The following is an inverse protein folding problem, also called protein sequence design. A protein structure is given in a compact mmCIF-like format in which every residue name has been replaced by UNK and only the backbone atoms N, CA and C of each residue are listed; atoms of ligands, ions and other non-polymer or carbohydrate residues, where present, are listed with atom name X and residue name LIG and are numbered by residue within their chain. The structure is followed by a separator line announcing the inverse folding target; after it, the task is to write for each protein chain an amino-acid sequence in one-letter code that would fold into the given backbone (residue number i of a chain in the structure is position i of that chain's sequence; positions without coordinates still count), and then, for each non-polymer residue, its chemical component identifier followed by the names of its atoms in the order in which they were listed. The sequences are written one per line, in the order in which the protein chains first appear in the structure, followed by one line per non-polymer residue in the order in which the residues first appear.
data_IF_788167997245
#
_entry.id   IF_788167997245
#
_cell.length_a   1.000
_cell.length_b   1.000
_cell.length_c   1.000
_cell.angle_alpha   90.00
_cell.angle_beta   90.00
_cell.angle_gamma   90.00
#
_symmetry.space_group_name_H-M   'P 1'
#
loop_
_entity.id
_entity.type
_entity.pdbx_description
1 polymer ?
#
# COMPACT_ATOMS: atom_id res chain seq x y z
N UNK A 1 69.84 -10.63 -40.76
CA UNK A 1 69.45 -10.37 -39.74
C UNK A 1 69.07 -9.38 -38.89
N UNK A 2 69.97 -8.03 -39.69
CA UNK A 2 69.19 -6.38 -39.33
C UNK A 2 67.74 -6.48 -39.60
N UNK A 3 67.01 -6.92 -40.67
CA UNK A 3 65.74 -6.94 -41.69
C UNK A 3 64.70 -7.61 -40.87
N UNK A 4 65.16 -8.84 -39.74
CA UNK A 4 64.08 -9.35 -39.24
C UNK A 4 64.17 -9.23 -38.03
N UNK A 5 65.05 -8.54 -37.14
CA UNK A 5 64.86 -7.96 -35.77
C UNK A 5 63.97 -6.59 -36.00
N UNK A 6 63.71 -5.98 -37.35
CA UNK A 6 63.24 -4.16 -37.59
C UNK A 6 61.78 -4.68 -37.84
N UNK A 7 61.05 -6.09 -38.88
CA UNK A 7 60.20 -6.45 -39.00
C UNK A 7 59.03 -6.67 -37.44
N UNK A 8 59.91 -7.90 -36.77
CA UNK A 8 59.76 -8.28 -35.07
C UNK A 8 59.48 -7.24 -34.38
N UNK A 9 60.00 -6.18 -34.66
CA UNK A 9 59.98 -4.68 -33.90
C UNK A 9 58.67 -4.05 -33.71
N UNK A 10 58.13 -4.17 -35.46
CA UNK A 10 56.80 -2.91 -35.83
C UNK A 10 55.58 -4.44 -35.45
N UNK A 11 56.28 -6.00 -35.61
CA UNK A 11 54.94 -6.70 -35.15
C UNK A 11 54.57 -6.29 -33.76
N UNK A 12 55.95 -6.85 -33.13
CA UNK A 12 55.23 -6.54 -31.53
C UNK A 12 54.43 -5.37 -30.81
N UNK A 13 55.18 -3.81 -32.03
CA UNK A 13 54.30 -2.69 -31.90
C UNK A 13 53.09 -2.34 -32.03
N UNK A 14 52.35 -3.02 -33.10
CA UNK A 14 51.49 -3.26 -33.45
C UNK A 14 50.35 -4.05 -33.00
N UNK A 15 50.99 -5.55 -32.41
CA UNK A 15 50.59 -6.41 -31.30
C UNK A 15 50.42 -5.67 -30.08
N UNK A 16 51.18 -4.69 -29.61
CA UNK A 16 51.12 -3.85 -28.09
C UNK A 16 49.95 -2.84 -28.62
N UNK A 17 49.77 -2.28 -29.61
CA UNK A 17 48.50 -1.27 -29.93
C UNK A 17 47.34 -1.64 -30.36
N UNK A 18 47.34 -2.84 -30.25
CA UNK A 18 46.07 -3.87 -30.51
C UNK A 18 45.35 -3.87 -29.28
N UNK A 19 46.20 -4.07 -28.33
CA UNK A 19 45.94 -4.34 -26.90
C UNK A 19 45.66 -3.29 -25.96
N UNK A 20 45.75 -2.09 -26.65
CA UNK A 20 45.40 -1.16 -25.78
C UNK A 20 44.07 -0.44 -26.12
N UNK A 21 43.67 -0.75 -27.44
CA UNK A 21 42.49 -1.17 -27.89
C UNK A 21 41.00 -1.23 -27.29
N UNK A 22 41.44 -2.72 -26.93
CA UNK A 22 41.15 -3.76 -25.88
C UNK A 22 40.50 -3.40 -24.45
N UNK A 23 40.85 -2.10 -24.11
CA UNK A 23 40.57 -1.17 -22.33
C UNK A 23 39.14 -1.08 -22.84
N UNK A 24 38.32 -2.27 -22.59
CA UNK A 24 37.34 -2.23 -21.76
C UNK A 24 36.00 -0.96 -21.99
N UNK A 25 35.46 -0.61 -22.77
CA UNK A 25 34.10 0.13 -22.97
C UNK A 25 33.67 -0.97 -21.78
N UNK A 26 33.61 -0.71 -20.81
CA UNK A 26 32.60 -1.22 -19.87
C UNK A 26 31.40 -0.47 -20.26
N UNK A 27 30.59 -1.17 -21.02
CA UNK A 27 28.75 -0.46 -20.92
C UNK A 27 28.57 -0.70 -19.90
N UNK A 28 28.87 0.88 -19.08
CA UNK A 28 27.92 0.97 -17.52
C UNK A 28 26.40 0.66 -18.25
N UNK A 29 26.02 -0.48 -17.79
CA UNK A 29 24.32 -0.60 -18.16
C UNK A 29 23.81 0.90 -17.47
N UNK A 30 23.25 1.89 -18.31
CA UNK A 30 22.92 2.92 -17.92
C UNK A 30 21.42 2.47 -16.94
N UNK A 31 21.54 3.88 -15.75
CA UNK A 31 21.14 3.12 -15.03
C UNK A 31 19.32 3.92 -15.02
N UNK A 32 18.81 2.65 -15.19
CA UNK A 32 16.90 2.86 -15.51
C UNK A 32 16.65 3.73 -14.61
N UNK A 33 16.51 4.38 -12.94
CA UNK A 33 16.33 5.22 -12.22
C UNK A 33 17.61 5.80 -11.83
N UNK A 34 17.28 7.34 -11.51
CA UNK A 34 18.86 7.77 -11.02
C UNK A 34 17.88 8.09 -9.64
N UNK A 35 16.69 8.23 -8.81
CA UNK A 35 15.76 8.99 -8.43
C UNK A 35 14.80 8.10 -7.91
N UNK A 36 14.62 7.68 -6.78
CA UNK A 36 12.81 7.29 -5.65
C UNK A 36 12.31 8.56 -4.80
N UNK A 37 11.32 8.29 -5.06
CA UNK A 37 10.54 8.85 -3.68
C UNK A 37 9.72 7.63 -3.47
N UNK A 38 9.67 7.24 -2.11
CA UNK A 38 8.88 6.35 -1.21
C UNK A 38 7.63 7.67 -0.29
N UNK A 39 6.61 7.47 -0.08
CA UNK A 39 5.62 8.19 0.50
C UNK A 39 4.37 7.01 0.80
N UNK A 40 4.22 7.39 2.56
CA UNK A 40 3.31 6.33 2.83
C UNK A 40 3.36 6.09 4.16
N UNK A 41 3.14 4.77 4.49
CA UNK A 41 3.24 4.84 6.12
C UNK A 41 4.22 3.88 6.72
N UNK A 42 3.42 3.26 7.64
CA UNK A 42 4.71 2.41 8.71
C UNK A 42 5.18 1.30 8.08
N UNK A 43 4.53 0.63 6.92
CA UNK A 43 4.79 0.06 6.31
C UNK A 43 6.74 0.33 5.72
N UNK A 44 6.12 1.61 5.09
CA UNK A 44 7.38 2.12 3.97
C UNK A 44 8.58 2.88 4.98
N UNK A 45 8.04 3.18 6.37
CA UNK A 45 9.54 3.24 7.28
C UNK A 45 9.76 2.37 7.41
N UNK A 46 9.39 0.68 7.81
CA UNK A 46 10.21 0.04 8.09
C UNK A 46 10.04 -0.66 9.81
N UNK A 47 8.62 -0.18 10.22
CA UNK A 47 8.12 -0.14 11.28
C UNK A 47 8.30 -1.61 11.88
N UNK A 48 9.00 -1.17 13.23
CA UNK A 48 9.09 -3.34 13.74
C UNK A 48 10.54 -3.82 13.09
N UNK A 49 11.49 -3.22 12.26
CA UNK A 49 11.99 -3.82 11.59
C UNK A 49 13.50 -4.04 12.35
N UNK A 50 14.26 -4.95 12.59
CA UNK A 50 15.83 -4.34 12.92
C UNK A 50 16.43 -3.24 12.87
N UNK A 51 16.97 -2.68 13.22
CA UNK A 51 18.01 -1.11 13.31
C UNK A 51 16.92 -0.07 13.18
N UNK A 52 15.32 -0.26 13.11
CA UNK A 52 14.39 0.70 13.03
C UNK A 52 14.30 1.40 14.27
N UNK A 53 13.88 2.58 14.10
CA UNK A 53 14.38 3.94 15.48
C UNK A 53 12.85 4.51 15.48
N UNK A 54 12.11 4.40 16.33
CA UNK A 54 10.87 5.26 15.89
C UNK A 54 11.40 6.94 15.87
N UNK A 55 10.81 7.43 14.89
CA UNK A 55 11.01 9.02 14.59
C UNK A 55 12.35 9.01 14.50
N UNK A 56 13.31 8.01 14.26
CA UNK A 56 14.94 8.04 13.26
C UNK A 56 14.62 8.24 11.54
N UNK A 57 16.01 7.90 11.27
CA UNK A 57 16.27 7.88 10.08
C UNK A 57 15.47 6.00 9.30
N UNK A 58 15.15 6.37 8.05
CA UNK A 58 14.35 5.39 7.70
C UNK A 58 15.62 4.30 6.81
N UNK A 59 16.49 5.03 6.92
CA UNK A 59 17.67 4.55 5.67
C UNK A 59 18.15 2.90 6.24
N UNK A 60 18.13 2.88 8.18
CA UNK A 60 19.12 2.12 8.91
C UNK A 60 18.63 0.35 8.97
N UNK A 61 17.20 0.38 8.45
CA UNK A 61 16.04 -1.16 8.48
C UNK A 61 16.46 -1.81 7.24
N UNK A 62 16.37 -2.73 7.12
CA UNK A 62 16.14 -3.78 6.34
C UNK A 62 14.88 -3.80 5.55
N UNK A 63 13.81 -2.47 5.85
CA UNK A 63 12.90 -2.70 4.88
C UNK A 63 12.58 -2.77 3.31
N UNK A 64 11.51 -3.12 2.52
CA UNK A 64 11.10 -3.77 1.19
C UNK A 64 11.65 -2.11 0.55
N UNK A 65 11.69 -1.15 1.19
CA UNK A 65 12.12 -0.03 0.20
C UNK A 65 13.83 0.47 0.33
N UNK A 66 14.08 0.13 0.88
CA UNK A 66 15.58 -0.17 0.94
C UNK A 66 16.23 -1.09 0.35
N UNK A 67 15.45 -1.97 0.51
CA UNK A 67 15.98 -3.40 -0.58
C UNK A 67 15.76 -3.03 -2.31
N UNK A 68 14.75 -2.30 -2.51
CA UNK A 68 14.51 -1.72 -3.93
C UNK A 68 15.77 -0.68 -3.86
N UNK A 69 16.02 0.39 -3.08
CA UNK A 69 16.80 1.30 -3.50
C UNK A 69 18.26 0.57 -3.95
N UNK A 70 18.96 -0.09 -2.39
CA UNK A 70 20.09 -0.86 -2.77
C UNK A 70 19.95 -1.63 -4.22
N UNK A 71 19.08 -2.17 -4.56
CA UNK A 71 19.03 -3.26 -6.02
C UNK A 71 19.39 -2.05 -6.93
N UNK A 72 18.75 -0.70 -7.39
CA UNK A 72 19.18 0.71 -7.97
C UNK A 72 20.31 1.16 -8.01
N UNK A 73 20.81 0.96 -6.94
CA UNK A 73 22.20 1.44 -6.05
C UNK A 73 21.70 2.96 -6.10
N UNK A 74 20.81 3.55 -5.48
CA UNK A 74 20.15 4.78 -5.04
C UNK A 74 20.63 4.29 -3.48
N UNK A 75 21.05 5.88 -3.26
CA UNK A 75 21.76 6.49 -1.62
C UNK A 75 20.41 6.96 -1.17
N UNK A 76 20.36 6.62 0.11
CA UNK A 76 19.35 6.92 1.40
C UNK A 76 19.68 8.81 1.85
N UNK A 77 19.07 9.17 1.50
CA UNK A 77 18.95 10.77 2.40
C UNK A 77 19.49 11.60 0.86
N UNK A 78 19.72 10.98 -0.29
CA UNK A 78 20.44 11.30 -1.44
C UNK A 78 19.65 11.63 -2.51
N UNK A 79 19.82 10.15 -3.58
CA UNK A 79 19.07 9.76 -4.68
C UNK A 79 17.90 8.74 -4.45
N UNK A 80 18.10 8.67 -3.07
CA UNK A 80 16.42 7.83 -2.82
C UNK A 80 16.04 8.80 -1.30
N UNK A 81 15.12 9.08 -1.19
CA UNK A 81 14.16 10.07 -0.17
C UNK A 81 12.78 9.05 0.40
N UNK A 82 12.77 8.56 1.25
CA UNK A 82 11.62 8.34 2.15
C UNK A 82 11.12 9.74 2.90
N UNK A 83 9.58 9.62 2.89
CA UNK A 83 8.84 10.50 3.59
C UNK A 83 7.75 9.91 4.03
N UNK A 84 7.66 8.50 4.41
CA UNK A 84 6.65 8.29 5.19
C UNK A 84 6.66 8.15 6.41
N UNK A 85 5.10 8.22 6.70
CA UNK A 85 4.81 8.60 8.42
C UNK A 85 4.76 7.46 8.90
N UNK A 86 4.08 6.99 9.95
CA UNK A 86 3.92 5.53 11.05
C UNK A 86 2.54 6.49 10.73
N UNK A 87 1.14 5.56 10.90
CA UNK A 87 -0.12 5.66 10.51
C UNK A 87 -0.95 6.55 10.15
N UNK A 88 0.12 6.90 8.86
CA UNK A 88 -0.68 7.73 7.91
C UNK A 88 -2.02 7.23 7.03
N UNK A 89 -3.20 8.24 7.00
CA UNK A 89 -4.07 7.77 6.41
C UNK A 89 -4.39 8.13 4.97
N UNK A 90 -4.71 8.03 3.65
CA UNK A 90 -4.86 8.63 2.75
C UNK A 90 -5.24 10.36 2.47
N UNK A 91 -6.08 10.74 3.86
CA UNK A 91 -6.49 12.15 3.92
C UNK A 91 -4.75 13.01 4.67
N UNK A 92 -4.11 12.40 5.16
CA UNK A 92 -2.85 13.01 6.04
C UNK A 92 -1.73 12.88 4.86
N UNK A 93 -1.91 11.66 4.42
CA UNK A 93 -0.66 11.96 3.03
C UNK A 93 -1.44 12.43 1.54
N UNK A 94 -2.34 12.85 1.67
CA UNK A 94 -3.24 13.92 0.31
C UNK A 94 -2.73 15.48 0.77
N UNK A 95 -2.72 15.73 2.39
CA UNK A 95 -2.49 16.82 2.52
C UNK A 95 -0.57 17.08 3.03
N UNK A 96 0.04 15.92 2.72
CA UNK A 96 1.40 16.04 3.08
C UNK A 96 1.90 16.23 1.67
N UNK A 97 1.48 15.80 0.34
CA UNK A 97 1.82 16.04 -0.99
C UNK A 97 2.17 16.81 -1.53
N UNK A 98 1.46 18.03 -1.21
CA UNK A 98 1.77 19.93 -1.59
C UNK A 98 3.16 19.73 -1.24
N UNK A 99 3.81 19.67 -0.14
CA UNK A 99 4.96 20.01 0.89
C UNK A 99 5.80 18.98 -0.28
N UNK A 100 5.51 18.10 -0.42
CA UNK A 100 6.74 17.48 -1.25
C UNK A 100 6.92 17.54 -2.74
N UNK A 101 6.65 18.68 -3.52
CA UNK A 101 6.28 18.85 -4.71
C UNK A 101 7.78 19.15 -5.82
N UNK A 102 8.53 19.71 -4.50
CA UNK A 102 9.94 19.73 -5.47
C UNK A 102 10.91 18.16 -4.84
N UNK A 103 10.17 17.41 -4.51
CA UNK A 103 10.68 16.04 -4.37
C UNK A 103 10.31 14.82 -5.46
N UNK A 104 8.65 15.13 -5.49
CA UNK A 104 8.39 14.44 -6.73
C UNK A 104 8.53 14.98 -7.94
N UNK A 105 8.79 16.20 -8.19
CA UNK A 105 9.27 16.79 -9.59
C UNK A 105 10.54 16.49 -9.92
N UNK A 106 12.06 15.89 -9.42
CA UNK A 106 12.96 15.36 -9.31
C UNK A 106 13.17 13.38 -9.10
N UNK A 107 11.90 13.02 -8.82
CA UNK A 107 12.19 11.68 -9.03
C UNK A 107 11.45 10.52 -10.19
N UNK A 108 12.43 9.97 -10.36
CA UNK A 108 12.06 9.02 -11.58
C UNK A 108 11.16 7.62 -11.01
N UNK A 109 11.13 7.45 -10.21
CA UNK A 109 10.28 6.18 -9.83
C UNK A 109 9.68 7.11 -7.95
N UNK A 110 8.27 6.76 -8.10
CA UNK A 110 7.51 7.28 -6.38
C UNK A 110 6.93 5.88 -6.27
N UNK A 111 6.74 5.51 -5.44
CA UNK A 111 6.08 4.36 -4.64
C UNK A 111 5.65 4.58 -3.49
N UNK A 112 4.25 4.07 -3.86
CA UNK A 112 3.04 5.07 -2.65
C UNK A 112 2.26 3.64 -2.02
N UNK A 113 2.66 3.84 -0.42
CA UNK A 113 1.64 2.41 0.22
C UNK A 113 0.77 3.31 1.26
N UNK A 114 -0.06 3.06 0.85
CA UNK A 114 -1.56 4.55 1.59
C UNK A 114 -2.58 3.37 1.49
N UNK A 115 -3.52 3.47 3.00
CA UNK A 115 -4.99 2.54 3.02
C UNK A 115 -5.40 1.81 4.12
N UNK A 116 -4.20 1.49 4.52
CA UNK A 116 -4.19 0.36 6.04
C UNK A 116 -5.24 1.17 6.88
N UNK A 117 -4.14 2.75 7.38
CA UNK A 117 -4.52 3.58 8.32
C UNK A 117 -5.93 3.96 8.13
N UNK A 118 -6.53 3.76 6.78
CA UNK A 118 -7.96 4.57 6.42
C UNK A 118 -8.85 4.01 6.89
N UNK A 119 -8.89 2.24 7.37
CA UNK A 119 -9.78 1.38 7.76
C UNK A 119 -9.17 1.02 9.53
N UNK A 120 -8.08 1.20 9.74
CA UNK A 120 -7.51 0.91 11.42
C UNK A 120 -8.11 1.83 12.22
N UNK A 121 -8.10 3.28 11.50
CA UNK A 121 -8.78 4.59 12.49
C UNK A 121 -10.17 4.21 12.60
N UNK A 122 -10.86 3.19 11.92
CA UNK A 122 -12.45 3.10 12.13
C UNK A 122 -12.59 2.18 13.36
N UNK A 123 -11.89 0.97 13.33
CA UNK A 123 -11.86 -0.07 14.29
C UNK A 123 -12.20 0.58 15.70
N UNK A 124 -11.98 1.30 16.16
CA UNK A 124 -12.76 2.02 17.75
C UNK A 124 -14.13 1.91 17.17
N UNK A 125 -14.48 2.63 16.28
CA UNK A 125 -15.81 2.96 15.99
C UNK A 125 -16.71 1.67 15.84
N UNK A 126 -15.82 0.90 15.08
CA UNK A 126 -16.80 -0.62 14.82
C UNK A 126 -16.84 -1.30 16.20
N UNK A 127 -15.91 -1.29 17.14
CA UNK A 127 -15.72 -1.89 18.27
C UNK A 127 -17.02 -1.24 19.20
N UNK A 128 -16.97 0.16 19.21
CA UNK A 128 -18.16 0.86 20.16
C UNK A 128 -19.54 0.43 19.74
N UNK A 129 -19.86 0.69 18.19
CA UNK A 129 -20.79 -0.13 17.58
C UNK A 129 -21.13 -1.40 18.09
N UNK A 130 -20.43 -2.54 18.10
CA UNK A 130 -20.34 -3.76 18.34
C UNK A 130 -20.66 -4.36 19.79
N UNK A 131 -20.06 -3.74 20.75
CA UNK A 131 -20.12 -3.17 21.66
C UNK A 131 -20.40 -2.60 23.05
N UNK A 132 -21.43 -1.84 22.24
CA UNK A 132 -21.87 -0.65 23.02
C UNK A 132 -20.89 -0.15 24.30
N UNK A 133 -19.57 -0.40 23.88
CA UNK A 133 -18.47 0.24 24.48
C UNK A 133 -17.38 0.93 24.16
N UNK A 134 -17.39 2.35 23.98
CA UNK A 134 -16.22 3.04 23.72
C UNK A 134 -14.73 2.91 23.87
N UNK A 135 -14.48 2.58 22.97
CA UNK A 135 -12.49 2.06 23.59
C UNK A 135 -11.79 3.46 22.67
N UNK A 136 -10.77 3.81 23.63
CA UNK A 136 -9.67 4.71 23.39
C UNK A 136 -8.98 4.89 22.10
N UNK A 137 -8.53 3.49 21.72
CA UNK A 137 -7.48 3.25 20.86
C UNK A 137 -7.45 1.94 19.71
N UNK A 138 -6.49 1.76 18.98
CA UNK A 138 -6.56 0.63 18.23
C UNK A 138 -6.15 -0.69 18.82
N UNK A 139 -5.60 -0.47 19.96
CA UNK A 139 -5.31 -1.52 20.39
C UNK A 139 -5.98 -1.80 21.57
N UNK A 140 -6.99 -1.42 22.03
CA UNK A 140 -8.13 -1.35 22.95
C UNK A 140 -9.31 -2.20 21.57
N UNK A 141 -9.43 -1.39 20.40
CA UNK A 141 -10.01 -2.28 19.62
C UNK A 141 -10.02 -3.63 19.68
N UNK A 142 -8.68 -4.01 19.30
CA UNK A 142 -8.25 -4.73 18.98
C UNK A 142 -8.03 -5.92 19.93
N UNK A 143 -8.07 -5.13 21.23
CA UNK A 143 -8.48 -6.61 22.07
C UNK A 143 -9.59 -6.75 22.80
N UNK A 144 -10.41 -5.95 22.44
CA UNK A 144 -11.93 -6.19 22.44
C UNK A 144 -12.55 -7.25 21.49
N UNK A 145 -11.81 -7.08 20.36
CA UNK A 145 -12.45 -8.19 19.40
C UNK A 145 -12.18 -9.45 19.57
N UNK A 146 -10.90 -9.40 20.34
CA UNK A 146 -10.47 -10.79 20.54
C UNK A 146 -10.84 -11.71 21.81
N UNK A 147 -11.70 -10.47 22.93
CA UNK A 147 -12.47 -11.34 23.23
C UNK A 147 -13.87 -11.22 23.12
N UNK A 148 -14.45 -10.87 22.22
CA UNK A 148 -16.31 -11.23 21.79
C UNK A 148 -16.29 -12.56 21.04
N UNK A 149 -17.49 -12.97 21.61
CA UNK A 149 -17.46 -14.07 20.97
C UNK A 149 -18.03 -14.45 19.44
N UNK A 150 -17.54 -15.20 18.63
CA UNK A 150 -17.57 -14.88 17.46
C UNK A 150 -19.12 -14.83 17.14
N UNK A 151 -20.27 -15.33 17.51
CA UNK A 151 -21.25 -14.96 17.14
C UNK A 151 -22.02 -13.91 17.14
N UNK A 152 -22.07 -13.10 18.34
CA UNK A 152 -21.73 -11.39 18.24
C UNK A 152 -21.17 -10.90 17.27
N UNK A 153 -19.49 -11.00 16.39
CA UNK A 153 -18.86 -10.63 15.67
C UNK A 153 -19.76 -10.55 14.40
N UNK A 154 -20.24 -11.64 14.49
CA UNK A 154 -20.70 -12.26 12.82
C UNK A 154 -22.26 -11.40 12.70
N UNK A 155 -22.71 -11.72 13.99
CA UNK A 155 -24.14 -10.77 13.66
C UNK A 155 -24.21 -9.02 13.66
N UNK A 156 -22.84 -8.35 14.31
CA UNK A 156 -22.34 -7.21 13.85
C UNK A 156 -22.26 -6.88 12.70
N UNK A 157 -20.83 -7.80 12.13
CA UNK A 157 -20.70 -7.43 10.59
C UNK A 157 -21.92 -7.60 9.53
N UNK A 158 -23.23 -7.89 9.50
CA UNK A 158 -24.04 -7.58 9.04
C UNK A 158 -24.98 -6.56 9.13
N UNK A 159 -24.61 -5.55 10.44
CA UNK A 159 -25.48 -4.38 10.35
C UNK A 159 -25.18 -3.39 9.55
N UNK A 160 -25.86 -2.89 9.02
CA UNK A 160 -26.44 -1.66 8.13
C UNK A 160 -25.08 -0.61 8.50
N UNK A 161 -25.15 0.09 9.56
CA UNK A 161 -24.29 0.74 9.83
C UNK A 161 -23.21 0.80 10.38
N UNK A 162 -22.70 -0.22 10.23
CA UNK A 162 -20.82 -1.00 9.98
C UNK A 162 -20.99 -1.19 9.09
N UNK A 163 -21.86 -1.71 7.81
CA UNK A 163 -21.25 -1.86 6.47
C UNK A 163 -21.66 -0.23 5.88
N UNK A 164 -22.08 1.07 6.25
CA UNK A 164 -22.40 2.42 5.88
C UNK A 164 -20.91 2.92 6.03
N UNK A 165 -20.81 2.52 7.05
CA UNK A 165 -19.40 3.48 7.91
C UNK A 165 -17.89 2.67 6.66
N UNK A 166 -17.83 1.46 6.81
CA UNK A 166 -16.88 1.04 5.75
C UNK A 166 -17.13 1.60 4.39
N UNK A 167 -18.33 1.78 4.02
CA UNK A 167 -18.71 2.10 2.48
C UNK A 167 -17.98 3.41 2.17
N UNK A 168 -18.41 4.12 3.42
CA UNK A 168 -18.23 5.48 3.40
C UNK A 168 -16.63 5.90 3.70
N UNK A 169 -15.80 4.72 4.26
CA UNK A 169 -14.28 4.85 4.30
C UNK A 169 -13.57 4.52 3.15
N UNK A 170 -14.02 3.33 2.21
CA UNK A 170 -13.52 3.23 1.02
C UNK A 170 -13.77 4.19 0.22
N UNK A 171 -14.65 4.82 0.18
CA UNK A 171 -15.40 6.09 -0.83
C UNK A 171 -14.33 7.25 -0.62
N UNK A 172 -13.79 7.63 0.81
CA UNK A 172 -13.12 8.50 1.49
C UNK A 172 -11.78 8.56 0.98
N UNK A 173 -11.57 7.19 1.17
CA UNK A 173 -10.18 6.64 0.48
C UNK A 173 -9.79 6.76 -1.10
N UNK A 174 -10.72 6.48 -1.96
CA UNK A 174 -10.80 6.33 -3.52
C UNK A 174 -10.80 7.93 -3.47
N UNK A 175 -11.09 8.60 -3.16
CA UNK A 175 -11.08 10.05 -3.41
C UNK A 175 -10.28 10.92 -3.40
N UNK A 176 -9.52 10.52 -2.00
CA UNK A 176 -8.06 10.93 -1.79
C UNK A 176 -7.07 10.30 -2.67
N UNK A 177 -7.25 9.07 -3.06
CA UNK A 177 -6.41 8.28 -4.04
C UNK A 177 -6.13 8.89 -5.18
N UNK A 178 -7.35 9.50 -5.84
CA UNK A 178 -7.48 10.05 -7.07
C UNK A 178 -6.79 11.54 -7.07
N UNK A 179 -7.08 12.21 -5.95
CA UNK A 179 -6.40 13.79 -5.55
C UNK A 179 -5.04 13.45 -5.65
N UNK A 180 -4.11 12.58 -4.83
CA UNK A 180 -2.85 12.35 -4.63
C UNK A 180 -2.36 12.09 -5.87
N UNK A 181 -3.05 11.31 -6.93
CA UNK A 181 -2.71 10.77 -8.30
C UNK A 181 -2.41 12.10 -9.26
N UNK A 182 -3.63 12.45 -9.33
CA UNK A 182 -3.49 14.26 -9.80
C UNK A 182 -2.57 15.12 -9.62
N UNK A 183 -1.98 15.37 -7.76
CA UNK A 183 -0.98 16.22 -7.89
C UNK A 183 0.07 15.75 -7.91
N UNK A 184 0.44 14.37 -8.05
CA UNK A 184 1.87 13.61 -8.47
C UNK A 184 2.24 13.86 -9.83
N UNK A 185 1.38 13.35 -10.55
CA UNK A 185 1.12 14.20 -12.17
C UNK A 185 1.39 14.92 -12.33
N UNK A 186 0.56 16.27 -11.52
CA UNK A 186 1.00 17.52 -12.06
C UNK A 186 2.30 18.00 -11.80
N UNK A 187 2.67 17.42 -10.94
CA UNK A 187 4.10 17.84 -10.61
C UNK A 187 5.31 17.20 -11.02
N UNK A 188 4.97 15.87 -11.49
CA UNK A 188 5.80 14.84 -12.41
C UNK A 188 4.88 13.91 -13.53
N UNK A 189 4.53 14.18 -14.81
CA UNK A 189 4.17 13.44 -15.49
C UNK A 189 4.94 12.39 -16.03
N UNK A 190 6.26 12.62 -15.80
CA UNK A 190 7.26 11.06 -16.51
C UNK A 190 7.73 10.23 -15.67
N UNK A 191 7.21 10.33 -13.94
CA UNK A 191 7.48 9.92 -13.15
C UNK A 191 7.17 8.29 -13.45
N UNK A 192 7.60 7.34 -13.64
CA UNK A 192 7.23 6.00 -13.13
C UNK A 192 6.56 5.60 -11.16
N UNK A 193 5.28 5.78 -11.38
CA UNK A 193 4.32 5.51 -10.08
C UNK A 193 3.95 4.32 -10.32
N UNK A 194 4.03 3.75 -9.05
CA UNK A 194 3.61 2.42 -8.35
C UNK A 194 2.73 2.79 -6.81
N UNK A 195 1.83 2.05 -6.60
CA UNK A 195 0.89 2.25 -5.46
C UNK A 195 0.58 0.58 -5.21
N UNK A 196 0.91 0.34 -3.89
CA UNK A 196 0.98 -0.91 -3.21
C UNK A 196 -0.51 -1.04 -2.88
N UNK A 197 -0.97 -2.40 -3.06
CA UNK A 197 -2.09 -3.01 -3.13
C UNK A 197 -1.80 -3.21 -1.34
N UNK A 198 -3.36 -3.44 -0.67
CA UNK A 198 -2.73 -3.63 0.82
C UNK A 198 -3.03 -5.17 1.16
N UNK A 199 -1.99 -5.75 1.98
CA UNK A 199 -2.35 -7.16 2.15
C UNK A 199 -3.48 -7.41 3.37
N UNK A 200 -3.73 -8.90 3.23
CA UNK A 200 -4.39 -8.78 4.83
C UNK A 200 -3.73 -9.67 6.15
N UNK A 201 -3.41 -9.11 6.96
CA UNK A 201 -2.47 -9.61 8.13
C UNK A 201 -3.13 -10.58 8.85
N UNK A 202 -4.65 -10.58 8.87
CA UNK A 202 -5.39 -11.39 9.40
C UNK A 202 -5.84 -12.61 8.73
N UNK A 203 -5.50 -12.93 7.52
CA UNK A 203 -5.95 -14.06 6.79
C UNK A 203 -5.66 -15.05 7.43
N UNK A 204 -6.93 -16.05 7.20
CA UNK A 204 -6.49 -17.19 7.55
C UNK A 204 -5.50 -17.35 9.55
N UNK A 205 -5.73 -16.63 10.06
CA UNK A 205 -5.41 -16.25 11.60
C UNK A 205 -6.78 -16.86 11.81
N UNK A 206 -6.39 -17.68 12.67
CA UNK A 206 -7.50 -18.98 13.83
C UNK A 206 -8.29 -18.14 14.87
N UNK A 207 -7.43 -16.78 15.68
CA UNK A 207 -8.29 -16.12 16.63
C UNK A 207 -9.07 -14.91 15.65
N UNK A 208 -8.60 -14.57 14.71
CA UNK A 208 -9.49 -14.03 14.10
C UNK A 208 -10.63 -14.73 13.74
N UNK A 209 -11.03 -15.52 13.14
CA UNK A 209 -12.49 -15.94 13.40
C UNK A 209 -13.05 -14.97 11.48
N UNK A 210 -14.31 -14.58 11.91
CA UNK A 210 -15.11 -13.98 11.20
C UNK A 210 -14.50 -13.03 10.78
N UNK A 211 -14.35 -12.12 11.93
CA UNK A 211 -13.64 -10.52 11.78
C UNK A 211 -12.27 -10.74 10.67
N UNK A 212 -11.18 -11.66 11.20
CA UNK A 212 -10.21 -11.70 9.66
C UNK A 212 -10.50 -11.63 8.16
N UNK A 213 -11.90 -12.64 7.98
CA UNK A 213 -12.47 -12.71 6.90
C UNK A 213 -13.15 -11.65 6.57
N UNK A 214 -13.91 -11.00 7.33
CA UNK A 214 -15.02 -9.73 6.85
C UNK A 214 -13.58 -8.19 7.04
N UNK A 215 -11.99 -8.68 7.50
CA UNK A 215 -11.00 -7.54 7.41
C UNK A 215 -10.73 -7.50 5.96
N UNK A 216 -10.85 -9.02 5.47
CA UNK A 216 -10.40 -9.52 4.43
C UNK A 216 -11.45 -8.71 3.09
N UNK A 217 -12.49 -8.61 3.30
CA UNK A 217 -13.60 -8.37 2.48
C UNK A 217 -13.18 -6.78 2.13
N UNK A 218 -12.71 -6.19 3.23
CA UNK A 218 -12.88 -4.54 3.30
C UNK A 218 -11.48 -4.19 2.24
N UNK A 219 -10.59 -5.12 3.19
CA UNK A 219 -9.34 -4.46 2.32
C UNK A 219 -9.46 -5.14 0.68
N UNK A 220 -10.19 -6.08 0.19
CA UNK A 220 -10.24 -6.40 -0.96
C UNK A 220 -11.05 -4.93 -1.40
N UNK A 221 -12.22 -4.46 -0.81
CA UNK A 221 -12.57 -3.08 -1.43
C UNK A 221 -11.71 -2.33 -1.93
N UNK A 222 -10.85 -2.09 -0.43
CA UNK A 222 -10.12 -0.65 -0.89
C UNK A 222 -9.10 -1.59 -2.37
N UNK A 223 -8.77 -2.30 -2.56
CA UNK A 223 -7.50 -2.52 -3.42
C UNK A 223 -8.78 -2.73 -4.98
N UNK A 224 -9.56 -3.04 -4.77
CA UNK A 224 -10.27 -2.47 -5.86
C UNK A 224 -10.71 -0.94 -6.08
N UNK A 225 -11.08 -0.29 -4.99
CA UNK A 225 -11.27 0.69 -5.19
C UNK A 225 -9.79 1.55 -6.16
N UNK A 226 -8.32 1.32 -5.67
CA UNK A 226 -7.27 1.68 -5.69
C UNK A 226 -7.16 1.31 -7.24
N UNK A 227 -7.25 0.14 -7.65
CA UNK A 227 -7.17 -0.53 -8.95
C UNK A 227 -8.32 0.37 -9.82
N UNK A 228 -9.14 0.75 -9.61
CA UNK A 228 -10.30 1.58 -10.81
C UNK A 228 -10.20 2.68 -10.51
N UNK A 229 -9.52 3.30 -9.47
CA UNK A 229 -9.19 5.24 -9.32
C UNK A 229 -7.66 4.86 -10.59
N UNK A 230 -7.09 4.13 -10.29
CA UNK A 230 -5.28 4.18 -10.67
C UNK A 230 -5.75 3.97 -12.53
N UNK A 231 -6.82 2.66 -12.74
CA UNK A 231 -6.74 3.15 -13.88
C UNK A 231 -7.96 3.79 -14.96
N UNK A 232 -8.57 4.24 -14.19
CA UNK A 232 -9.70 5.37 -14.67
C UNK A 232 -8.50 6.58 -15.01
N UNK A 233 -7.49 7.10 -13.97
CA UNK A 233 -6.82 8.01 -13.86
C UNK A 233 -6.24 8.31 -15.26
N UNK A 234 -5.96 7.23 -16.15
CA UNK A 234 -5.50 6.87 -17.41
C UNK A 234 -3.85 7.61 -17.23
N UNK A 235 -3.04 7.89 -16.35
CA UNK A 235 -1.68 8.10 -16.22
C UNK A 235 -0.79 7.33 -16.28
N UNK A 236 -0.95 6.00 -16.78
CA UNK A 236 -0.18 5.22 -16.61
C UNK A 236 0.63 4.78 -15.31
N UNK A 237 0.07 4.85 -14.47
CA UNK A 237 0.22 3.99 -13.09
C UNK A 237 0.04 2.91 -13.17
N UNK A 238 0.83 2.16 -12.38
CA UNK A 238 0.53 0.86 -11.48
C UNK A 238 0.40 0.50 -10.26
N UNK A 239 -0.32 -0.98 -10.11
CA UNK A 239 -0.65 -1.30 -8.84
C UNK A 239 0.64 -2.50 -8.30
N UNK A 240 1.23 -2.39 -7.38
CA UNK A 240 1.76 -3.83 -6.81
C UNK A 240 1.37 -4.36 -6.12
N UNK A 241 1.25 -6.23 -6.46
CA UNK A 241 -0.09 -6.83 -6.01
C UNK A 241 0.87 -7.80 -4.76
N UNK A 242 1.09 -6.69 -3.61
CA UNK A 242 1.56 -7.32 -2.34
C UNK A 242 0.79 -8.46 -1.85
N UNK A 243 -0.30 -8.62 -2.09
CA UNK A 243 -1.13 -9.01 -1.65
C UNK A 243 -0.48 -10.96 -2.25
N UNK A 244 -0.07 -11.15 -3.10
CA UNK A 244 0.31 -12.40 -3.53
C UNK A 244 1.37 -12.97 -3.18
N UNK A 245 2.39 -11.87 -2.38
CA UNK A 245 3.59 -12.38 -1.64
C UNK A 245 3.62 -12.17 -0.29
N UNK A 246 2.45 -11.51 0.44
CA UNK A 246 2.30 -11.39 1.71
C UNK A 246 1.15 -12.65 2.21
N UNK A 247 1.55 -13.74 1.94
CA UNK A 247 0.74 -14.51 2.97
C UNK A 247 0.81 -15.22 4.23
N UNK A 248 0.08 -14.91 5.18
CA UNK A 248 0.12 -14.62 6.56
C UNK A 248 0.22 -16.16 7.11
N UNK A 249 -0.08 -17.12 6.26
CA UNK A 249 -0.18 -18.93 6.47
C UNK A 249 1.06 -19.77 6.27
N UNK A 250 1.81 -19.47 5.42
CA UNK A 250 3.04 -19.62 5.02
C UNK A 250 4.04 -19.23 5.87
N UNK A 251 4.60 -19.81 7.05
CA UNK A 251 5.97 -19.80 7.60
C UNK A 251 6.31 -17.90 8.52
N UNK A 252 4.82 -17.51 8.25
CA UNK A 252 4.39 -16.18 9.00
C UNK A 252 5.61 -14.85 8.21
N UNK A 253 5.02 -14.29 7.48
CA UNK A 253 5.60 -13.15 6.83
C UNK A 253 5.42 -11.52 7.52
N UNK A 254 4.59 -11.93 8.99
CA UNK A 254 4.18 -10.74 9.64
C UNK A 254 3.89 -10.92 11.12
N UNK A 255 4.15 -10.02 12.13
CA UNK A 255 4.73 -10.05 13.35
C UNK A 255 2.93 -10.48 14.08
N UNK A 256 1.65 -11.47 13.01
CA UNK A 256 0.50 -11.14 13.61
C UNK A 256 0.25 -12.03 14.67
N UNK A 257 1.03 -13.27 14.75
CA UNK A 257 1.16 -13.72 16.16
C UNK A 257 1.20 -13.27 17.58
N UNK A 258 2.15 -11.39 17.85
CA UNK A 258 1.95 -11.12 18.32
C UNK A 258 1.21 -9.92 18.78
N UNK A 259 -0.07 -9.88 17.59
CA UNK A 259 -0.69 -8.74 17.85
C UNK A 259 0.03 -7.24 16.84
N UNK A 260 0.93 -7.83 16.04
CA UNK A 260 1.39 -6.35 15.35
C UNK A 260 1.26 -6.91 13.86
N UNK A 261 0.25 -6.09 13.09
CA UNK A 261 -0.22 -5.97 11.82
C UNK A 261 1.19 -5.71 10.66
N UNK A 262 2.25 -5.76 11.23
CA UNK A 262 3.01 -5.60 10.48
C UNK A 262 3.79 -6.47 10.05
N UNK A 263 4.46 -6.51 8.48
CA UNK A 263 5.28 -7.81 7.91
C UNK A 263 6.52 -7.55 8.84
N UNK A 264 7.18 -8.69 9.13
CA UNK A 264 8.20 -8.99 9.76
C UNK A 264 9.69 -8.62 8.97
N UNK A 265 10.95 -9.45 8.70
CA UNK A 265 11.88 -9.04 7.70
C UNK A 265 11.82 -10.07 6.87
N UNK A 266 11.19 -11.49 6.80
CA UNK A 266 10.97 -11.92 5.80
C UNK A 266 10.17 -11.31 4.96
N UNK A 267 8.90 -10.86 5.37
CA UNK A 267 7.88 -10.18 4.74
C UNK A 267 8.56 -9.28 3.89
N UNK A 268 9.35 -8.15 4.67
CA UNK A 268 10.06 -7.13 4.09
C UNK A 268 10.79 -7.58 2.47
N UNK A 269 11.05 -8.53 2.82
CA UNK A 269 12.63 -9.44 2.12
C UNK A 269 11.86 -9.54 0.50
N UNK A 270 10.26 -10.73 1.11
CA UNK A 270 9.29 -10.81 -0.35
C UNK A 270 8.98 -9.82 -1.18
N UNK A 271 8.25 -8.20 -0.30
CA UNK A 271 7.78 -6.69 -0.68
C UNK A 271 9.15 -6.61 -1.91
N UNK A 272 10.29 -6.49 -1.28
CA UNK A 272 11.34 -6.37 -1.53
C UNK A 272 12.04 -6.76 -3.20
N UNK A 273 12.03 -8.21 -3.15
CA UNK A 273 12.24 -8.91 -4.28
C UNK A 273 10.87 -8.39 -5.52
N UNK A 274 10.16 -8.83 -4.95
CA UNK A 274 8.48 -8.24 -5.69
C UNK A 274 8.89 -7.01 -6.53
N UNK A 275 8.90 -6.25 -5.54
CA UNK A 275 9.36 -4.49 -6.13
C UNK A 275 10.12 -4.56 -7.06
N UNK A 276 11.43 -5.04 -6.69
CA UNK A 276 12.97 -5.48 -7.90
C UNK A 276 12.41 -5.57 -9.00
N UNK A 277 11.61 -6.87 -8.93
CA UNK A 277 11.26 -7.61 -10.23
C UNK A 277 10.19 -6.77 -11.10
N UNK A 278 9.58 -6.01 -10.73
CA UNK A 278 7.96 -4.89 -10.87
C UNK A 278 8.94 -3.82 -11.90
N UNK A 279 9.78 -3.32 -11.02
CA UNK A 279 10.25 -2.35 -11.22
C UNK A 279 12.20 -2.70 -12.33
N UNK A 280 12.30 -3.62 -12.42
CA UNK A 280 12.81 -3.72 -13.27
C UNK A 280 12.55 -4.16 -14.91
N UNK A 281 11.37 -4.71 -14.99
CA UNK A 281 10.44 -4.80 -15.89
C UNK A 281 9.88 -3.64 -16.56
N UNK A 282 9.55 -3.34 -17.57
CA UNK A 282 8.60 -2.42 -18.65
C UNK A 282 7.11 -1.84 -17.80
N UNK A 283 6.85 -0.89 -18.16
CA UNK A 283 5.93 -0.34 -17.33
C UNK A 283 4.73 -1.22 -17.24
N UNK A 284 4.05 -2.11 -16.24
CA UNK A 284 2.50 -2.27 -16.35
C UNK A 284 1.42 -1.58 -16.07
N UNK A 285 0.67 -0.72 -16.68
CA UNK A 285 0.13 0.28 -16.39
C UNK A 285 -1.36 -0.66 -16.17
N UNK A 286 -2.15 0.08 -15.31
CA UNK A 286 -3.96 -0.61 -14.35
C UNK A 286 -4.09 -0.10 -15.78
N UNK A 287 -5.08 -0.91 -16.64
CA UNK A 287 -6.19 -0.70 -17.68
C UNK A 287 -7.49 -0.77 -17.27
N UNK A 288 -8.27 0.02 -17.58
CA UNK A 288 -9.89 -0.20 -17.81
C UNK A 288 -10.82 -1.07 -18.08
N UNK A 289 -9.85 -2.19 -18.72
CA UNK A 289 -10.41 -3.40 -19.35
C UNK A 289 -11.39 -4.48 -18.18
N UNK A 290 -12.48 -3.97 -18.20
CA UNK A 290 -13.48 -5.12 -18.18
C UNK A 290 -13.29 -5.87 -19.24
N UNK A 291 -13.17 -7.34 -18.96
CA UNK A 291 -13.43 -8.50 -19.40
C UNK A 291 -13.05 -9.89 -18.24
N UNK A 292 -14.16 -9.62 -17.13
CA UNK A 292 -14.79 -10.86 -17.08
C UNK A 292 -16.16 -11.04 -17.41
N UNK A 293 -15.92 -11.36 -18.67
CA UNK A 293 -17.35 -11.85 -19.25
C UNK A 293 -17.48 -13.45 -18.55
N UNK A 294 -18.33 -13.53 -18.11
CA UNK A 294 -18.95 -14.93 -17.54
C UNK A 294 -19.43 -15.91 -18.89
N UNK A 295 -18.81 -16.60 -19.69
CA UNK A 295 -19.31 -17.15 -20.94
C UNK A 295 -20.87 -17.26 -20.90
N UNK A 296 -21.58 -16.12 -21.63
CA UNK A 296 -22.83 -15.87 -22.40
C UNK A 296 -23.54 -17.37 -21.89
N UNK A 297 -24.32 -17.94 -21.11
CA UNK A 297 -24.77 -19.46 -21.62
C UNK A 297 -25.89 -19.14 -22.65
N UNK A 298 -25.45 -20.52 -23.81
CA UNK A 298 -25.83 -20.54 -24.79
C UNK A 298 -27.55 -20.02 -25.42
N UNK A 299 -28.18 -19.69 -26.25
CA UNK A 299 -28.54 -19.03 -26.90
C UNK A 299 -29.73 -20.20 -26.86
N UNK A 300 -30.74 -20.44 -26.03
CA UNK A 300 -32.43 -21.30 -26.10
C UNK A 300 -33.94 -20.36 -26.75
N UNK A 301 -33.68 -20.49 -27.96
CA UNK A 301 -35.37 -19.52 -28.84
C UNK A 301 -36.34 -20.12 -27.85
N UNK A 302 -37.18 -19.85 -27.71
CA UNK A 302 -38.64 -19.58 -28.50
C UNK A 302 -39.46 -18.24 -27.79
N UNK A 303 -40.56 -17.38 -27.63
CA UNK A 303 -40.78 -16.65 -28.96
C UNK A 303 -41.64 -14.99 -28.18
N UNK A 304 -41.78 -14.02 -28.66
CA UNK A 304 -42.41 -13.07 -28.58
C UNK A 304 -43.93 -12.91 -27.90
N UNK A 305 -44.12 -12.52 -27.26
CA UNK A 305 -45.67 -11.85 -26.73
C UNK A 305 -45.39 -10.06 -26.63
N UNK A 306 -47.02 -9.40 -26.95
CA UNK A 306 -46.55 -7.73 -27.41
C UNK A 306 -47.35 -7.33 -26.20
N UNK A 307 -46.66 -5.81 -26.38
CA UNK A 307 -47.44 -4.58 -26.14
C UNK A 307 -48.72 -4.30 -24.95
N UNK A 308 -48.65 -3.88 -24.28
CA UNK A 308 -49.43 -2.50 -24.06
C UNK A 308 -49.18 -1.59 -22.55
N UNK A 309 -49.31 -0.38 -22.96
CA UNK A 309 -49.30 0.88 -22.86
C UNK A 309 -49.85 1.31 -21.10
N UNK A 310 -49.07 2.64 -20.51
CA UNK A 310 -49.63 2.96 -19.19
C UNK A 310 -50.95 3.97 -19.46
N UNK A 311 -51.48 4.42 -18.66
CA UNK A 311 -51.72 6.14 -18.53
C UNK A 311 -51.10 6.73 -17.28
N UNK A 312 -50.70 7.95 -17.62
CA UNK A 312 -50.66 9.23 -17.11
C UNK A 312 -51.18 9.73 -15.90
N UNK A 313 -50.64 10.51 -14.92
CA UNK A 313 -51.42 11.36 -14.71
C UNK A 313 -50.52 13.29 -14.14
N UNK A 314 -51.01 14.06 -14.51
CA UNK A 314 -50.82 14.91 -14.57
C UNK A 314 -50.65 16.17 -13.47
N UNK A 315 -50.01 17.21 -13.61
CA UNK A 315 -49.78 18.30 -12.89
C UNK A 315 -49.15 18.44 -11.43
N UNK A 316 -48.62 19.59 -11.28
CA UNK A 316 -48.05 20.49 -11.19
C UNK A 316 -47.47 21.63 -10.12
N UNK A 317 -46.42 22.84 -10.27
CA UNK A 317 -45.38 22.91 -9.96
C UNK A 317 -45.30 23.91 -8.47
N UNK A 318 -44.68 23.97 -7.39
CA UNK A 318 -44.37 25.11 -6.96
C UNK A 318 -42.86 25.07 -6.55
N UNK A 319 -42.82 26.69 -7.21
CA UNK A 319 -41.51 28.02 -6.83
C UNK A 319 -41.30 28.18 -4.96
N UNK A 320 -39.73 27.62 -4.32
CA UNK A 320 -39.76 28.79 -3.74
C UNK A 320 -38.41 29.24 -3.94
N UNK A 321 -37.46 30.14 -3.32
CA UNK A 321 -35.65 30.90 -3.55
C UNK A 321 -35.18 30.04 -2.36
N UNK A 322 -34.00 30.71 -2.38
CA UNK A 322 -32.65 29.84 -1.72
C UNK A 322 -32.62 30.75 -0.55
N UNK A 323 -31.97 30.11 0.70
CA UNK A 323 -31.08 30.42 2.21
C UNK A 323 -29.84 29.92 1.65
N UNK A 324 -28.90 30.80 2.13
CA UNK A 324 -27.32 30.93 1.98
C UNK A 324 -27.31 30.80 3.30
N UNK A 325 -26.41 30.26 4.20
CA UNK A 325 -26.05 30.38 5.57
C UNK A 325 -24.67 29.73 5.97
N UNK A 326 -23.63 30.53 6.37
CA UNK A 326 -22.31 30.02 5.87
C UNK A 326 -21.57 29.31 7.50
N UNK A 327 -20.64 28.24 7.37
CA UNK A 327 -19.81 27.34 8.13
C UNK A 327 -19.23 28.24 9.24
N UNK A 328 -19.23 27.38 10.27
CA UNK A 328 -18.27 28.21 11.42
C UNK A 328 -17.18 27.37 11.62
N UNK A 329 -15.95 28.23 11.65
CA UNK A 329 -14.68 28.06 11.60
C UNK A 329 -13.91 26.66 12.44
N UNK A 330 -13.03 25.89 12.22
CA UNK A 330 -12.44 25.07 12.87
C UNK A 330 -11.00 25.91 13.67
N UNK A 331 -11.33 25.50 15.00
CA UNK A 331 -9.85 26.12 15.70
C UNK A 331 -9.51 25.31 16.07
N UNK A 332 -7.89 25.48 15.57
CA UNK A 332 -7.02 24.70 16.08
C UNK A 332 -6.10 24.09 17.48
N UNK A 333 -5.93 22.87 17.13
CA UNK A 333 -5.14 22.06 18.33
C UNK A 333 -4.05 21.31 17.75
N UNK A 334 -2.80 21.89 17.80
CA UNK A 334 -1.99 21.11 18.95
C UNK A 334 -0.96 20.04 18.85
N UNK A 335 0.10 20.40 18.13
CA UNK A 335 1.19 18.88 17.88
C UNK A 335 1.25 18.51 19.36
N UNK A 336 1.48 17.23 19.50
CA UNK A 336 1.43 16.81 20.77
C UNK A 336 2.39 15.58 20.33
N UNK A 337 3.97 15.76 20.49
CA UNK A 337 4.89 15.16 20.16
C UNK A 337 5.07 14.27 21.47
N UNK A 338 5.26 13.22 21.47
CA UNK A 338 6.00 12.80 23.13
C UNK A 338 5.48 11.26 23.90
N UNK A 339 6.27 10.52 23.81
CA UNK A 339 6.09 8.81 24.89
C UNK A 339 5.24 8.59 24.39
N UNK A 340 5.58 6.91 23.95
CA UNK A 340 6.49 5.84 24.53
C UNK A 340 6.66 4.96 24.00
N UNK A 341 7.98 4.49 24.31
CA UNK A 341 8.96 3.26 24.07
C UNK A 341 8.87 2.98 25.90
N UNK A 342 8.35 1.04 25.86
CA UNK A 342 8.14 0.16 26.73
C UNK A 342 7.02 -0.30 27.20
N UNK A 343 6.81 -1.41 26.96
CA UNK A 343 6.13 -2.14 27.71
C UNK A 343 6.69 -3.63 26.94
N UNK A 344 7.35 -4.62 26.69
CA UNK A 344 7.40 -5.93 26.78
C UNK A 344 7.60 -6.26 28.11
N UNK A 345 7.26 -7.60 27.97
CA UNK A 345 6.47 -8.32 30.11
C UNK A 345 5.33 -7.72 30.22
N UNK A 346 4.65 -9.18 29.89
CA UNK A 346 3.43 -9.25 31.14
C UNK A 346 2.47 -10.39 30.14
N UNK A 347 3.41 -11.71 29.46
CA UNK A 347 2.70 -12.35 28.89
C UNK A 347 3.44 -13.83 28.63
N UNK A 348 4.73 -14.31 29.56
CA UNK A 348 5.50 -15.33 29.83
C UNK A 348 4.89 -15.76 31.67
N UNK A 349 3.81 -15.34 32.22
CA UNK A 349 3.87 -16.27 33.24
C UNK A 349 2.95 -17.38 33.52
N UNK A 350 1.80 -17.70 32.37
CA UNK A 350 0.93 -18.55 32.48
C UNK A 350 0.47 -20.19 31.84
N UNK A 351 1.79 -20.44 31.32
CA UNK A 351 1.54 -21.91 30.59
C UNK A 351 2.80 -23.01 31.55
N UNK A 352 3.58 -22.51 32.72
CA UNK A 352 4.14 -23.75 33.29
C UNK A 352 3.13 -23.94 35.12
N UNK A 353 2.51 -24.46 34.90
CA UNK A 353 2.00 -25.30 36.24
C UNK A 353 0.44 -26.52 35.60
N UNK A 354 1.30 -27.54 34.90
CA UNK A 354 0.66 -28.34 35.20
C UNK A 354 0.83 -29.86 33.94
N UNK A 355 1.87 -30.61 34.39
CA UNK A 355 1.46 -31.85 33.84
C UNK A 355 3.05 -32.95 34.57
N UNK A 356 3.32 -33.05 35.73
CA UNK A 356 4.01 -34.24 36.44
C UNK A 356 3.54 -34.61 37.61
N UNK A 357 3.35 -35.92 37.53
CA UNK A 357 2.61 -37.21 38.52
C UNK A 357 1.25 -38.11 37.90
N UNK A 358 1.60 -39.25 37.48
CA UNK A 358 2.08 -40.14 37.33
C UNK A 358 2.53 -40.60 36.19
#
# INVERSE_FOLDING_TARGET
MRLLKTVSLALAAVLLAGAFAALSVSASAEKKYESMLVVGDSISTGYGLENYTPGGSPYECRSYCNILAESLELKGGESYINRAVNGYTSSDLLALIPSLKEQVAKSDLVVISIGGNDLLHIAPKVVEKITGTPVGNIQEAAGAILKADKATLDAALTRTDISTLLLTTVASYSANVVKIMSAVHEYNPSARVIFLAQYNPMNNVPEAGAFGGFAGTVIDSLNVALRVAVAGAGFGYEVADIPSVIDPNADGYTNIVNMDIHPNAEGHKLMGEYMISLVGSDPQPVTTREETTPAAPETSTEPEKTTAAAPETTAAPVTETPETTAAPAKKGCGSFVGAWALIAVAAGALCITKKRKK
#
